data_IF_024222345003
#
_entry.id   IF_024222345003
#
_cell.length_a   1.000
_cell.length_b   1.000
_cell.length_c   1.000
_cell.angle_alpha   90.00
_cell.angle_beta   90.00
_cell.angle_gamma   90.00
#
_symmetry.space_group_name_H-M   'P 1'
#
loop_
_entity.id
_entity.type
_entity.pdbx_description
1 polymer ?
#
# COMPACT_ATOMS: atom_id res chain seq x y z
N UNK A 1 -1.22 6.56 -4.95
CA UNK A 1 -2.73 6.22 -5.35
C UNK A 1 -2.57 5.93 -6.56
N UNK A 2 -2.17 6.06 -7.69
CA UNK A 2 -2.11 6.02 -9.19
C UNK A 2 -1.63 5.06 -9.45
N UNK A 3 -0.17 4.50 -9.05
CA UNK A 3 0.02 3.04 -8.93
C UNK A 3 -1.36 2.02 -8.63
N UNK A 4 -1.63 2.21 -7.28
CA UNK A 4 -2.90 1.38 -6.74
C UNK A 4 -4.31 1.31 -7.97
N UNK A 5 -4.52 2.26 -8.52
CA UNK A 5 -5.51 2.21 -9.47
C UNK A 5 -5.54 1.82 -10.65
N UNK A 6 -4.31 2.18 -11.12
CA UNK A 6 -3.96 1.01 -12.15
C UNK A 6 -3.59 -0.22 -11.89
N UNK A 7 -3.03 -1.16 -10.83
CA UNK A 7 -2.85 -2.40 -10.67
C UNK A 7 -3.97 -2.88 -10.71
N UNK A 8 -4.85 -2.13 -9.72
CA UNK A 8 -6.56 -2.64 -8.99
C UNK A 8 -6.93 -2.91 -11.14
N UNK A 9 -6.78 -1.92 -11.84
CA UNK A 9 -7.47 -2.13 -13.49
C UNK A 9 -6.60 -3.26 -13.73
N UNK A 10 -5.46 -3.50 -14.01
CA UNK A 10 -5.15 -4.55 -14.49
C UNK A 10 -4.98 -5.58 -14.42
N UNK A 11 -5.12 -5.88 -13.32
CA UNK A 11 -5.86 -6.91 -12.36
C UNK A 11 -7.35 -7.44 -12.71
N UNK A 12 -7.69 -6.45 -13.28
CA UNK A 12 -9.50 -6.74 -13.50
C UNK A 12 -10.19 -6.25 -12.17
N UNK A 13 -9.92 -5.99 -10.42
CA UNK A 13 -10.09 -5.71 -9.23
C UNK A 13 -10.96 -4.34 -9.49
N UNK A 14 -11.10 -3.88 -10.30
CA UNK A 14 -11.34 -2.51 -9.90
C UNK A 14 -13.25 -2.43 -9.90
N UNK A 15 -13.92 -3.70 -10.09
CA UNK A 15 -15.49 -4.02 -10.07
C UNK A 15 -15.81 -4.15 -8.81
N UNK A 16 -14.53 -4.95 -7.72
CA UNK A 16 -14.74 -5.28 -6.45
C UNK A 16 -15.12 -3.63 -5.65
N UNK A 17 -14.23 -2.91 -5.83
CA UNK A 17 -14.14 -1.49 -5.11
C UNK A 17 -15.15 -0.69 -5.45
N UNK A 18 -15.81 -0.79 -6.84
CA UNK A 18 -17.40 0.09 -7.02
C UNK A 18 -18.22 -0.10 -6.07
N UNK A 19 -18.65 -1.57 -5.74
CA UNK A 19 -19.76 -1.42 -5.37
C UNK A 19 -19.40 -1.60 -3.71
N UNK A 20 -18.28 -1.00 -2.59
CA UNK A 20 -18.28 -1.13 -1.32
C UNK A 20 -19.07 0.76 -0.80
N UNK A 21 -19.44 0.25 0.22
CA UNK A 21 -19.77 1.52 0.87
C UNK A 21 -18.47 1.74 1.67
N UNK A 22 -17.76 0.72 2.18
CA UNK A 22 -16.55 0.93 2.95
C UNK A 22 -15.62 0.43 2.10
N UNK A 23 -14.18 0.75 1.89
CA UNK A 23 -13.24 0.35 1.28
C UNK A 23 -11.71 0.64 2.24
N UNK A 24 -10.67 -0.13 2.68
CA UNK A 24 -9.86 -0.21 3.51
C UNK A 24 -8.91 -0.50 3.04
N UNK A 25 -7.89 0.16 2.79
CA UNK A 25 -6.03 0.35 2.55
C UNK A 25 -5.33 0.66 3.53
N UNK A 26 -4.68 -0.72 3.80
CA UNK A 26 -3.62 -0.40 4.78
C UNK A 26 -1.99 -0.14 3.90
N UNK A 27 -1.66 0.52 4.43
CA UNK A 27 -0.12 1.20 3.57
C UNK A 27 0.84 0.96 4.85
N UNK A 28 1.58 0.23 4.31
CA UNK A 28 2.57 -0.45 5.63
C UNK A 28 3.82 0.36 5.05
N UNK A 29 4.24 1.50 5.82
CA UNK A 29 5.52 2.17 5.00
C UNK A 29 6.84 1.75 5.81
N UNK A 30 7.71 1.71 4.70
CA UNK A 30 9.32 1.41 4.72
C UNK A 30 10.21 2.62 4.80
N UNK A 31 9.44 4.10 4.17
CA UNK A 31 10.40 5.44 5.20
C UNK A 31 9.10 6.60 4.11
N UNK A 32 9.27 7.63 4.51
CA UNK A 32 8.74 8.76 4.31
C UNK A 32 7.44 8.77 3.57
N UNK A 33 6.13 8.22 3.69
CA UNK A 33 5.17 8.56 2.82
C UNK A 33 4.94 10.20 2.92
N UNK A 34 4.64 10.94 2.08
CA UNK A 34 5.11 12.48 2.14
C UNK A 34 3.27 12.34 2.36
N UNK A 35 3.03 13.04 3.51
CA UNK A 35 2.30 12.91 4.64
C UNK A 35 1.06 14.75 3.80
N UNK A 36 1.78 15.33 2.63
CA UNK A 36 1.84 16.61 2.15
C UNK A 36 0.76 16.01 0.95
N UNK A 37 0.96 14.77 0.55
CA UNK A 37 -0.11 13.87 -0.44
C UNK A 37 -0.77 13.28 -0.42
N UNK A 38 -1.98 13.80 1.16
CA UNK A 38 -2.74 12.71 1.28
C UNK A 38 -4.09 13.27 0.23
N UNK A 39 -4.09 14.11 0.15
CA UNK A 39 -5.61 14.71 -0.62
C UNK A 39 -5.46 13.69 -1.88
N UNK A 40 -4.32 13.45 -2.83
CA UNK A 40 -4.27 12.67 -3.97
C UNK A 40 -4.78 10.98 -3.81
N UNK A 41 -5.14 10.72 -2.49
CA UNK A 41 -5.96 9.54 -2.63
C UNK A 41 -7.46 9.77 -3.23
N UNK A 42 -7.80 10.86 -3.01
CA UNK A 42 -9.37 11.27 -3.53
C UNK A 42 -9.51 10.54 -5.01
N UNK A 43 -8.45 10.86 -5.83
CA UNK A 43 -8.76 10.15 -7.35
C UNK A 43 -8.81 8.69 -6.91
N UNK A 44 -8.79 7.87 -5.85
CA UNK A 44 -9.41 6.45 -5.47
C UNK A 44 -11.00 6.80 -5.69
N UNK A 45 -11.27 7.21 -4.80
CA UNK A 45 -12.38 7.91 -4.12
C UNK A 45 -13.28 8.08 -5.30
N UNK A 46 -12.89 8.56 -6.25
CA UNK A 46 -13.87 9.29 -7.63
C UNK A 46 -14.22 7.89 -8.10
N UNK A 47 -13.99 6.58 -7.53
CA UNK A 47 -14.25 5.71 -8.71
C UNK A 47 -15.36 4.87 -7.86
N UNK A 48 -15.82 5.14 -6.72
CA UNK A 48 -16.63 4.24 -5.68
C UNK A 48 -18.34 5.21 -5.78
N UNK A 49 -19.12 3.95 -5.61
CA UNK A 49 -20.45 4.53 -5.35
C UNK A 49 -20.56 5.85 -4.36
N UNK A 50 -22.06 6.63 -4.58
CA UNK A 50 -22.23 7.49 -3.44
C UNK A 50 -22.41 7.17 -1.91
N UNK A 51 -22.24 7.67 -1.24
CA UNK A 51 -22.13 7.21 0.05
C UNK A 51 -21.37 6.33 0.49
N UNK A 52 -20.14 6.31 -0.26
CA UNK A 52 -18.41 5.60 0.14
C UNK A 52 -17.55 6.26 0.99
N UNK A 53 -17.22 5.35 2.05
CA UNK A 53 -15.80 5.88 2.51
C UNK A 53 -14.74 4.85 1.94
N UNK A 54 -13.40 5.98 1.90
CA UNK A 54 -12.37 5.34 1.60
C UNK A 54 -11.68 5.74 3.42
N UNK A 55 -10.80 4.52 3.87
CA UNK A 55 -9.88 4.56 4.72
C UNK A 55 -8.89 4.39 4.75
N UNK A 56 -7.81 4.61 5.12
CA UNK A 56 -6.57 4.56 4.79
C UNK A 56 -5.65 4.52 5.99
N UNK A 57 -5.44 3.39 6.05
CA UNK A 57 -4.71 3.02 7.48
C UNK A 57 -2.96 3.11 6.92
N UNK A 58 -2.52 3.85 7.48
CA UNK A 58 -0.78 4.08 7.92
C UNK A 58 -0.79 3.58 8.79
N UNK A 59 0.64 2.59 8.65
CA UNK A 59 1.09 1.62 9.70
C UNK A 59 2.67 1.54 9.70
N UNK A 60 3.40 2.56 10.77
CA UNK A 60 5.03 2.72 10.70
C UNK A 60 5.11 3.17 12.19
N UNK A 61 6.26 2.62 12.92
CA UNK A 61 6.99 3.07 14.24
C UNK A 61 7.18 4.45 14.46
N UNK A 62 6.91 5.26 13.48
CA UNK A 62 7.52 6.74 13.52
C UNK A 62 6.54 7.68 13.09
N UNK A 63 5.20 7.16 12.75
CA UNK A 63 3.80 8.03 12.68
C UNK A 63 3.44 8.57 14.06
N UNK A 64 2.91 9.65 14.02
CA UNK A 64 1.82 10.01 15.25
C UNK A 64 0.37 8.51 15.20
N UNK A 65 0.42 8.75 16.65
CA UNK A 65 -1.21 8.05 16.93
C UNK A 65 -2.48 8.76 16.47
N UNK A 66 -3.07 9.01 15.29
CA UNK A 66 -4.12 9.94 15.44
C UNK A 66 -5.04 9.68 13.98
N UNK A 67 -6.27 10.72 13.85
CA UNK A 67 -7.21 10.14 12.73
C UNK A 67 -7.59 11.22 12.20
N UNK A 68 -7.59 11.53 11.03
CA UNK A 68 -8.22 12.58 10.37
C UNK A 68 -9.29 12.50 9.07
N UNK A 69 -9.67 13.08 9.04
CA UNK A 69 -10.85 13.17 8.02
C UNK A 69 -10.44 14.37 7.05
N UNK A 70 -10.13 13.76 5.23
CA UNK A 70 -9.42 15.16 4.51
C UNK A 70 -10.58 15.54 3.76
N UNK A 71 -10.96 16.76 3.44
CA UNK A 71 -11.93 17.94 2.49
C UNK A 71 -11.82 17.38 1.30
N UNK A 72 -12.96 16.80 0.97
CA UNK A 72 -12.91 16.18 -0.66
C UNK A 72 -13.43 17.62 -1.48
N UNK A 73 -13.14 17.01 -2.82
CA UNK A 73 -13.74 18.03 -3.56
C UNK A 73 -15.36 17.76 -3.45
N UNK A 74 -15.75 19.42 -4.14
CA UNK A 74 -17.26 19.43 -4.42
C UNK A 74 -18.36 18.06 -4.66
N UNK A 75 -17.84 17.53 -5.81
CA UNK A 75 -18.19 16.58 -6.12
C UNK A 75 -18.32 15.36 -5.60
N UNK A 76 -17.27 15.10 -4.69
CA UNK A 76 -17.36 14.40 -3.73
C UNK A 76 -18.11 14.05 -2.39
N UNK A 77 -18.09 15.97 -1.76
CA UNK A 77 -18.87 16.55 -1.11
C UNK A 77 -20.44 16.04 -1.26
N UNK A 78 -21.25 16.10 -2.63
CA UNK A 78 -22.21 16.23 -3.31
C UNK A 78 -22.73 14.70 -3.12
N UNK A 79 -21.71 13.59 -3.27
CA UNK A 79 -22.19 12.44 -3.29
C UNK A 79 -22.37 11.69 -1.85
N UNK A 80 -21.55 12.31 -1.39
CA UNK A 80 -21.44 12.14 0.50
C UNK A 80 -20.05 11.00 0.65
N UNK A 81 -19.41 11.67 -0.24
CA UNK A 81 -18.15 10.29 0.07
C UNK A 81 -17.08 10.77 1.38
N UNK A 82 -16.26 9.74 1.95
CA UNK A 82 -15.64 10.61 2.75
C UNK A 82 -14.05 9.75 2.71
N UNK A 83 -13.21 10.80 2.93
CA UNK A 83 -11.77 10.27 2.92
C UNK A 83 -11.30 10.40 4.26
N UNK A 84 -10.55 9.30 4.59
CA UNK A 84 -10.41 9.28 5.70
C UNK A 84 -9.04 8.51 6.18
N UNK A 85 -7.90 8.92 7.63
CA UNK A 85 -7.10 8.58 7.97
C UNK A 85 -6.55 7.66 8.99
N UNK A 86 -5.57 6.65 9.15
CA UNK A 86 -5.80 6.48 10.67
C UNK A 86 -4.25 6.08 10.51
N UNK A 87 -3.82 6.46 11.72
CA UNK A 87 -2.30 6.62 11.97
C UNK A 87 -1.83 5.58 12.97
N UNK A 88 -1.15 4.85 12.64
CA UNK A 88 -0.54 3.48 13.80
C UNK A 88 0.89 3.76 13.94
N UNK A 89 1.70 3.94 15.56
CA UNK A 89 2.87 4.23 15.64
C UNK A 89 4.10 2.77 15.86
N UNK A 90 3.64 1.48 15.13
CA UNK A 90 3.58 0.42 15.40
C UNK A 90 4.53 -0.56 14.26
N UNK A 91 4.74 -1.58 14.48
CA UNK A 91 5.30 -2.32 13.82
C UNK A 91 3.73 -3.53 12.92
N UNK A 92 4.04 -3.66 11.41
CA UNK A 92 2.53 -4.25 10.81
C UNK A 92 2.25 -5.31 11.53
N UNK A 93 3.37 -6.25 11.55
CA UNK A 93 2.96 -7.54 12.38
C UNK A 93 2.23 -7.11 13.87
N UNK A 94 3.17 -6.63 14.78
CA UNK A 94 2.03 -6.07 15.48
C UNK A 94 0.71 -5.90 16.17
N UNK A 95 0.47 -4.95 14.84
CA UNK A 95 -0.67 -4.11 14.26
C UNK A 95 -1.63 -5.92 13.87
N UNK A 96 -1.43 -6.07 12.72
CA UNK A 96 -2.25 -7.57 12.48
C UNK A 96 -2.51 -8.22 13.23
N UNK A 97 -1.76 -8.74 14.70
CA UNK A 97 -1.91 -9.00 15.75
C UNK A 97 -3.16 -8.86 16.68
N UNK A 98 -3.04 -7.51 16.97
CA UNK A 98 -3.82 -6.58 17.71
C UNK A 98 -5.29 -6.10 17.44
N UNK A 99 -5.40 -5.83 15.79
CA UNK A 99 -6.55 -5.33 15.46
C UNK A 99 -6.67 -6.06 14.04
N UNK A 100 -8.35 -6.17 14.64
CA UNK A 100 -8.90 -7.33 13.73
C UNK A 100 -10.10 -6.83 12.74
N UNK A 101 -9.30 -5.34 12.30
CA UNK A 101 -10.17 -4.53 10.86
C UNK A 101 -9.05 -5.69 10.27
N UNK A 102 -10.08 -6.09 9.01
CA UNK A 102 -10.09 -6.94 7.64
C UNK A 102 -9.48 -5.70 6.45
N UNK A 103 -8.02 -5.54 6.17
CA UNK A 103 -8.20 -4.67 4.48
C UNK A 103 -8.80 -5.14 3.40
N UNK A 104 -9.31 -4.22 2.71
CA UNK A 104 -9.35 -4.75 1.07
C UNK A 104 -8.19 -4.87 0.57
N UNK A 105 -7.47 -4.50 0.63
CA UNK A 105 -5.62 -4.42 -0.06
C UNK A 105 -4.55 -3.55 1.31
N UNK A 106 -3.69 -4.46 1.00
CA UNK A 106 -2.54 -3.95 1.60
C UNK A 106 -1.55 -3.52 -0.06
N UNK A 107 -0.91 -2.40 0.56
CA UNK A 107 0.28 -1.59 -0.11
C UNK A 107 1.41 -1.81 0.96
N UNK A 108 2.37 -1.65 0.08
CA UNK A 108 3.59 -2.11 0.75
C UNK A 108 4.62 -1.12 -0.52
N UNK A 109 4.94 -0.24 -0.21
CA UNK A 109 5.79 0.95 -0.47
C UNK A 109 7.28 0.99 -0.66
N UNK A 110 7.87 0.29 -1.21
CA UNK A 110 9.50 0.49 -1.81
C UNK A 110 9.94 -0.94 -0.93
N UNK A 111 9.17 -2.26 -1.08
CA UNK A 111 9.02 -3.62 0.07
C UNK A 111 10.44 -4.05 -0.02
N UNK A 112 10.68 -4.57 1.06
CA UNK A 112 12.40 -4.66 0.87
C UNK A 112 12.05 -5.86 2.59
N UNK A 113 12.43 -7.02 2.20
CA UNK A 113 12.42 -8.12 2.86
C UNK A 113 14.03 -8.60 3.02
N UNK A 114 14.11 -8.38 4.27
CA UNK A 114 15.86 -8.83 4.46
C UNK A 114 15.19 -9.75 5.15
N UNK A 115 17.09 -10.29 5.82
CA UNK A 115 17.30 -11.87 6.65
C UNK A 115 16.42 -11.65 7.77
N UNK A 116 16.18 -10.64 8.35
CA UNK A 116 15.84 -10.27 9.67
C UNK A 116 14.08 -11.03 10.05
N UNK A 117 14.10 -11.12 11.55
CA UNK A 117 13.12 -11.52 12.15
C UNK A 117 11.42 -10.71 11.77
N UNK A 118 11.98 -9.70 11.97
CA UNK A 118 10.88 -8.43 11.47
C UNK A 118 10.72 -9.22 9.90
N UNK A 119 11.14 -8.93 9.14
CA UNK A 119 10.72 -9.40 7.51
C UNK A 119 9.73 -10.49 7.92
N UNK A 120 10.37 -11.58 8.23
CA UNK A 120 9.93 -12.75 8.84
C UNK A 120 8.03 -12.84 8.96
N UNK A 121 8.78 -12.32 10.49
CA UNK A 121 7.02 -12.29 10.45
C UNK A 121 6.46 -10.85 9.77
N UNK A 122 6.48 -10.09 9.46
CA UNK A 122 5.63 -8.71 7.93
C UNK A 122 5.17 -10.21 7.19
N UNK A 123 5.98 -11.04 6.50
CA UNK A 123 5.20 -11.90 5.30
C UNK A 123 4.60 -12.73 6.01
N UNK A 124 4.12 -13.56 7.01
CA UNK A 124 3.52 -14.31 8.06
C UNK A 124 1.96 -13.23 7.92
N UNK A 125 2.55 -12.33 8.48
CA UNK A 125 0.86 -10.97 8.57
C UNK A 125 0.59 -10.91 7.53
N UNK A 126 1.23 -10.66 6.55
CA UNK A 126 0.72 -10.09 5.25
C UNK A 126 -0.23 -11.41 4.81
N UNK A 127 0.41 -12.77 4.77
CA UNK A 127 -0.55 -14.25 4.54
C UNK A 127 -1.33 -14.42 4.68
N UNK A 128 -1.32 -14.19 6.57
CA UNK A 128 -2.83 -14.41 7.73
C UNK A 128 -3.91 -13.31 7.29
N UNK A 129 -3.74 -11.86 6.59
CA UNK A 129 -4.99 -11.37 6.47
C UNK A 129 -5.62 -11.56 4.96
N UNK A 130 -4.89 -12.25 3.90
CA UNK A 130 -5.84 -13.23 2.97
C UNK A 130 -6.50 -12.11 1.55
N UNK A 131 -6.15 -11.11 2.35
CA UNK A 131 -6.46 -9.82 0.95
C UNK A 131 -4.94 -9.69 -0.11
N UNK A 132 -5.20 -9.09 -1.33
CA UNK A 132 -4.58 -8.60 -2.29
C UNK A 132 -3.43 -8.17 -1.80
N UNK A 133 -2.18 -8.21 -1.74
CA UNK A 133 -0.70 -7.56 -1.20
C UNK A 133 -0.14 -6.74 -2.37
N UNK A 134 -0.32 -5.62 -2.77
CA UNK A 134 0.59 -4.62 -3.61
C UNK A 134 2.01 -4.58 -2.85
N UNK A 135 3.07 -4.89 -3.59
CA UNK A 135 4.16 -4.45 -3.56
C UNK A 135 4.58 -3.32 -4.19
N UNK A 136 5.27 -2.44 -4.29
CA UNK A 136 6.13 -2.13 -4.66
C UNK A 136 7.99 -1.69 -4.69
N UNK A 137 9.04 -1.85 -5.68
CA UNK A 137 10.11 -1.61 -5.41
C UNK A 137 10.20 -0.59 -6.63
N UNK A 138 12.20 -0.48 -5.62
CA UNK A 138 12.61 0.16 -6.89
C UNK A 138 13.64 0.16 -8.18
N UNK A 139 13.64 -1.53 -8.64
CA UNK A 139 13.92 -2.47 -9.60
C UNK A 139 13.30 -3.63 -9.63
N UNK A 140 13.06 -4.29 -11.03
CA UNK A 140 12.74 -5.88 -11.11
C UNK A 140 13.63 -6.52 -10.72
N UNK A 141 14.84 -6.41 -10.23
CA UNK A 141 15.78 -7.02 -9.79
C UNK A 141 15.74 -7.35 -8.01
N UNK A 142 14.89 -5.95 -7.57
CA UNK A 142 14.56 -5.70 -5.86
C UNK A 142 12.71 -6.47 -5.88
N UNK A 143 11.73 -6.55 -6.98
CA UNK A 143 10.90 -7.30 -7.18
C UNK A 143 11.28 -8.66 -6.99
N UNK A 144 12.28 -9.55 -7.61
CA UNK A 144 12.46 -10.66 -7.68
C UNK A 144 13.71 -11.31 -6.45
N UNK A 145 14.19 -10.33 -5.58
CA UNK A 145 14.46 -10.49 -4.25
C UNK A 145 13.22 -11.07 -3.32
N UNK A 146 12.22 -9.58 -3.31
CA UNK A 146 10.88 -10.10 -2.99
C UNK A 146 10.53 -10.94 -2.95
N UNK A 147 9.77 -11.52 -4.03
CA UNK A 147 9.14 -12.65 -4.56
C UNK A 147 10.10 -13.98 -3.92
N UNK A 148 11.08 -14.16 -3.98
CA UNK A 148 11.94 -15.10 -3.58
C UNK A 148 12.44 -15.34 -1.97
N UNK A 149 11.90 -13.83 -1.20
CA UNK A 149 12.16 -13.92 -0.08
C UNK A 149 10.53 -14.71 0.67
N UNK A 150 9.60 -14.17 -0.08
CA UNK A 150 8.26 -14.58 0.51
C UNK A 150 8.37 -15.84 0.47
N UNK A 151 8.45 -16.31 -0.76
CA UNK A 151 8.45 -17.75 -0.89
C UNK A 151 9.12 -18.85 -0.19
N UNK A 152 10.25 -18.07 0.34
CA UNK A 152 10.97 -19.07 1.37
C UNK A 152 10.70 -19.01 2.53
N UNK A 153 10.04 -17.85 2.82
CA UNK A 153 9.68 -17.49 4.35
C UNK A 153 8.25 -18.65 4.16
N UNK A 154 7.22 -18.63 3.48
CA UNK A 154 6.02 -18.85 3.28
C UNK A 154 6.47 -20.24 2.81
N UNK A 155 7.51 -21.08 2.66
CA UNK A 155 7.91 -22.42 1.96
C UNK A 155 6.30 -22.93 0.56
N UNK A 156 6.10 -22.13 0.14
CA UNK A 156 5.32 -21.58 -0.94
C UNK A 156 5.54 -21.08 -2.39
N UNK A 157 5.34 -21.80 -3.60
CA UNK A 157 5.39 -21.19 -5.07
C UNK A 157 4.34 -19.91 -4.83
N UNK A 158 4.92 -18.92 -5.12
CA UNK A 158 4.18 -17.63 -5.85
C UNK A 158 4.34 -17.23 -6.36
N UNK A 159 3.28 -16.79 -7.92
CA UNK A 159 3.52 -16.35 -8.56
C UNK A 159 2.20 -14.66 -8.48
N UNK A 160 2.99 -13.92 -8.71
CA UNK A 160 2.35 -12.49 -8.49
C UNK A 160 1.34 -12.36 -9.80
N UNK A 161 0.30 -11.59 -9.53
CA UNK A 161 -0.36 -11.54 -10.73
C UNK A 161 -0.11 -10.64 -11.65
N UNK A 162 0.90 -9.74 -11.11
CA UNK A 162 1.51 -8.33 -11.51
C UNK A 162 2.17 -8.17 -11.26
N UNK A 163 3.53 -8.18 -12.38
CA UNK A 163 5.27 -8.34 -12.26
C UNK A 163 5.68 -7.72 -13.15
N UNK A 164 5.50 -6.68 -13.16
CA UNK A 164 6.28 -5.33 -14.24
C UNK A 164 6.31 -3.96 -13.80
N UNK A 165 7.23 -3.43 -14.86
CA UNK A 165 6.88 -2.26 -14.71
C UNK A 165 6.25 -0.79 -14.16
N UNK A 166 6.01 -0.21 -13.07
CA UNK A 166 5.23 0.62 -13.01
C UNK A 166 4.79 1.88 -13.79
N UNK A 167 4.24 2.34 -14.54
CA UNK A 167 3.97 3.37 -15.62
C UNK A 167 3.80 4.68 -14.74
N UNK A 168 3.35 4.57 -13.54
CA UNK A 168 3.05 5.63 -12.16
C UNK A 168 4.46 5.58 -11.20
N UNK A 169 5.74 5.33 -11.44
CA UNK A 169 6.95 5.02 -10.72
C UNK A 169 6.76 6.67 -10.71
N UNK A 170 7.48 7.15 -9.28
CA UNK A 170 7.88 8.51 -9.10
C UNK A 170 8.91 9.42 -9.89
N UNK A 171 8.46 10.24 -10.71
CA UNK A 171 9.50 11.17 -11.38
C UNK A 171 10.71 11.97 -10.84
N UNK A 172 10.28 11.80 -9.15
CA UNK A 172 11.44 12.69 -7.75
C UNK A 172 12.35 11.25 -7.57
N UNK A 173 13.50 11.53 -8.37
CA UNK A 173 14.84 11.05 -8.14
C UNK A 173 15.26 11.31 -6.05
N UNK A 174 15.87 10.15 -5.42
CA UNK A 174 16.57 10.43 -4.55
C UNK A 174 17.64 9.79 -4.47
N UNK A 175 18.72 9.93 -3.57
CA UNK A 175 19.92 9.35 -3.84
C UNK A 175 20.18 8.32 -2.86
N UNK A 176 20.71 7.05 -3.09
CA UNK A 176 20.71 5.89 -1.89
C UNK A 176 21.81 6.06 -1.44
N UNK A 177 21.80 6.67 -0.22
CA UNK A 177 23.20 6.58 0.61
C UNK A 177 24.27 5.53 0.99
N UNK A 178 23.61 4.12 0.31
CA UNK A 178 24.54 3.22 0.54
C UNK A 178 25.15 3.39 -0.72
N UNK A 179 24.50 2.72 -2.29
CA UNK A 179 25.27 2.68 -3.46
C UNK A 179 25.94 4.00 -3.88
N UNK A 180 25.23 5.46 -3.34
CA UNK A 180 25.57 6.92 -4.00
C UNK A 180 24.91 7.07 -4.96
N UNK A 181 23.76 5.63 -6.01
CA UNK A 181 23.05 6.09 -6.85
C UNK A 181 22.13 6.64 -6.81
N UNK A 182 21.61 6.83 -7.96
CA UNK A 182 20.43 7.79 -8.10
C UNK A 182 19.00 6.84 -8.47
N UNK A 183 18.09 6.50 -7.49
CA UNK A 183 17.17 6.22 -8.09
C UNK A 183 15.87 6.67 -7.49
N UNK A 184 15.07 6.06 -8.36
CA UNK A 184 13.51 6.06 -8.35
C UNK A 184 12.67 5.36 -7.71
N UNK A 185 11.40 6.10 -7.07
CA UNK A 185 10.85 5.54 -6.09
C UNK A 185 9.67 4.42 -6.84
N UNK A 186 9.28 3.40 -6.43
CA UNK A 186 8.26 2.63 -6.84
C UNK A 186 8.16 2.28 -8.49
N UNK A 187 9.26 2.05 -9.11
CA UNK A 187 10.08 1.54 -10.59
C UNK A 187 9.16 0.64 -11.32
N UNK A 188 8.51 -0.36 -9.97
CA UNK A 188 8.38 -2.01 -10.08
C UNK A 188 7.13 -2.08 -9.13
N UNK A 189 6.38 -2.57 -10.05
CA UNK A 189 5.25 -3.62 -9.06
C UNK A 189 5.05 -4.65 -9.42
#
# INVERSE_FOLDING_TARGET
PLTLLYTLQDANLLRCIWVRAFFIIYIIAGSFLDMHSLSAWEVILHQFCPGSTLLIVMIEPNLPQKCESIRTCYSCIRRNKKLQYEYHPMLYYRYADLLHTEPDIIIMFHAKFGNDELSVQNIKALQREGCPVLLTTVSKSKAQDAIMRIQEVLNIPITPIINKQNKFASCRSYRDHKSGSVIFPNEYV
#
